data_IF_886777264057
#
_entry.id   IF_886777264057
#
_cell.length_a   1.000
_cell.length_b   1.000
_cell.length_c   1.000
_cell.angle_alpha   90.00
_cell.angle_beta   90.00
_cell.angle_gamma   90.00
#
_symmetry.space_group_name_H-M   'P 1'
#
loop_
_entity.id
_entity.type
_entity.pdbx_description
1 polymer ?
#
# COMPACT_ATOMS: atom_id res chain seq x y z
N UNK A 1 12.82 -5.41 15.32
CA UNK A 1 12.78 -5.27 13.46
C UNK A 1 11.72 -4.05 13.41
N UNK A 2 11.90 -2.96 13.10
CA UNK A 2 10.30 -2.19 13.47
C UNK A 2 9.26 -2.11 12.44
N UNK A 3 8.24 -2.32 12.98
CA UNK A 3 7.10 -2.43 11.84
C UNK A 3 6.98 -1.39 11.19
N UNK A 4 7.14 -1.53 10.10
CA UNK A 4 6.56 -0.42 8.77
C UNK A 4 5.41 -0.64 8.31
N UNK A 5 4.12 -0.41 8.84
CA UNK A 5 2.80 -0.17 8.78
C UNK A 5 1.83 0.27 7.79
N UNK A 6 2.19 0.00 6.42
CA UNK A 6 1.15 0.63 5.78
C UNK A 6 -0.23 0.69 5.45
N UNK A 7 -1.29 1.24 5.27
CA UNK A 7 -2.74 1.31 4.72
C UNK A 7 -2.54 0.01 4.13
N UNK A 8 -3.01 -1.26 4.39
CA UNK A 8 -3.88 -2.20 4.14
C UNK A 8 -5.26 -2.79 4.42
N UNK A 9 -5.90 -1.77 4.56
CA UNK A 9 -7.02 -1.89 5.69
C UNK A 9 -8.16 -1.08 4.62
N UNK A 10 -9.44 -1.57 3.83
CA UNK A 10 -10.42 -1.22 2.74
C UNK A 10 -9.92 -0.18 1.87
N UNK A 11 -8.69 -1.03 1.51
CA UNK A 11 -8.45 -0.04 0.05
C UNK A 11 -9.06 -0.26 -1.50
N UNK A 12 -9.69 0.59 -1.36
CA UNK A 12 -10.90 0.63 -2.99
C UNK A 12 -9.29 0.43 -4.29
N UNK A 13 -9.20 -0.58 -4.74
CA UNK A 13 -8.88 -1.17 -5.96
C UNK A 13 -9.00 -2.18 -7.22
N UNK A 14 -9.07 -1.64 -8.08
CA UNK A 14 -9.65 -2.03 -9.63
C UNK A 14 -9.39 -3.80 -9.41
N UNK A 15 -10.89 -4.61 -10.02
CA UNK A 15 -11.11 -5.59 -10.03
C UNK A 15 -11.19 -6.20 -11.76
N UNK A 16 -10.60 -7.09 -11.96
CA UNK A 16 -11.00 -7.86 -13.24
C UNK A 16 -12.22 -7.68 -13.39
N UNK A 17 -12.75 -7.59 -14.46
CA UNK A 17 -14.39 -7.72 -14.95
C UNK A 17 -14.70 -9.41 -15.40
N UNK A 18 -14.04 -10.06 -15.33
CA UNK A 18 -14.03 -11.71 -15.81
C UNK A 18 -13.85 -12.34 -14.65
N UNK A 19 -13.78 -12.44 -13.63
CA UNK A 19 -13.65 -12.35 -12.26
C UNK A 19 -14.60 -12.24 -11.21
N UNK A 20 -15.79 -10.96 -11.39
CA UNK A 20 -16.51 -10.24 -10.50
C UNK A 20 -16.92 -11.03 -9.85
N UNK A 21 -16.65 -10.82 -8.28
CA UNK A 21 -17.35 -11.24 -7.11
C UNK A 21 -18.93 -11.11 -6.90
N UNK A 22 -19.26 -10.23 -7.66
CA UNK A 22 -21.00 -9.66 -7.67
C UNK A 22 -21.71 -10.28 -8.73
N UNK A 23 -22.34 -10.92 -8.69
CA UNK A 23 -23.22 -11.70 -9.50
C UNK A 23 -23.95 -10.37 -10.46
N UNK A 24 -23.72 -10.91 -12.14
CA UNK A 24 -24.27 -9.63 -13.11
C UNK A 24 -25.65 -9.80 -13.11
N UNK A 25 -26.52 -8.72 -13.15
CA UNK A 25 -27.49 -8.88 -14.00
C UNK A 25 -27.53 -7.96 -15.59
N UNK A 26 -27.77 -8.55 -16.77
CA UNK A 26 -27.20 -8.57 -17.55
C UNK A 26 -27.52 -6.45 -18.43
N UNK A 27 -27.73 -5.56 -17.60
CA UNK A 27 -28.40 -4.29 -17.90
C UNK A 27 -27.88 -3.49 -17.58
N UNK A 28 -26.89 -3.29 -16.58
CA UNK A 28 -26.20 -2.46 -15.31
C UNK A 28 -24.89 -2.89 -15.30
N UNK A 29 -23.94 -1.85 -15.95
CA UNK A 29 -22.56 -1.81 -15.60
C UNK A 29 -22.48 -0.88 -14.26
N UNK A 30 -21.85 -1.78 -13.48
CA UNK A 30 -21.12 -1.74 -12.21
C UNK A 30 -19.60 -1.80 -11.80
N UNK A 31 -19.15 -0.86 -11.40
CA UNK A 31 -17.81 -0.67 -10.50
C UNK A 31 -16.85 -2.04 -10.82
N UNK A 32 -15.98 -1.47 -11.71
CA UNK A 32 -14.63 -2.53 -11.62
C UNK A 32 -13.56 -2.25 -10.41
N UNK A 33 -13.90 -1.94 -9.58
CA UNK A 33 -13.04 -1.49 -7.98
C UNK A 33 -13.78 -2.53 -7.01
N UNK A 34 -13.29 -3.13 -6.02
CA UNK A 34 -13.52 -3.46 -5.02
C UNK A 34 -12.88 -2.99 -3.58
N UNK A 35 -13.36 -2.99 -2.40
CA UNK A 35 -12.34 -2.85 -1.18
C UNK A 35 -12.14 -4.22 -1.05
N UNK A 36 -10.27 -4.17 -0.21
CA UNK A 36 -9.80 -4.98 -0.18
C UNK A 36 -8.85 -4.90 1.54
N UNK A 37 -8.86 -6.10 1.88
CA UNK A 37 -8.21 -5.62 3.37
C UNK A 37 -6.93 -6.64 3.45
N UNK A 38 -5.65 -6.70 3.81
CA UNK A 38 -4.84 -7.30 3.92
C UNK A 38 -3.36 -6.60 3.25
N UNK A 39 -1.96 -7.56 3.70
CA UNK A 39 -1.26 -7.01 3.65
C UNK A 39 -0.54 -6.85 2.05
N UNK A 40 -1.29 -8.06 1.19
CA UNK A 40 -1.04 -7.81 -0.31
C UNK A 40 -1.65 -6.35 -0.55
N UNK A 41 -2.36 -5.63 0.30
CA UNK A 41 -2.80 -4.26 -0.46
C UNK A 41 -1.86 -2.95 0.37
N UNK A 42 -1.29 -3.17 1.29
CA UNK A 42 -0.09 -1.91 1.98
C UNK A 42 1.14 -2.75 1.03
N UNK A 43 1.21 -3.74 0.48
CA UNK A 43 2.48 -4.14 -0.41
C UNK A 43 2.70 -3.64 -1.65
N UNK A 44 1.86 -2.92 -2.11
CA UNK A 44 1.42 -2.36 -3.64
C UNK A 44 1.73 -0.54 -3.28
N UNK A 45 1.50 0.06 -2.05
CA UNK A 45 1.76 1.35 -1.55
C UNK A 45 3.03 1.34 -1.18
N UNK A 46 3.62 0.21 -0.63
CA UNK A 46 5.64 0.62 -0.26
C UNK A 46 5.82 0.35 -1.53
N UNK A 47 5.97 -0.44 -2.63
CA UNK A 47 6.13 -0.60 -3.88
C UNK A 47 6.27 0.71 -4.62
N UNK A 48 5.17 1.56 -4.60
CA UNK A 48 4.49 3.05 -5.26
C UNK A 48 5.94 3.87 -4.62
N UNK A 49 5.80 3.73 -3.44
CA UNK A 49 6.96 5.35 -2.32
C UNK A 49 8.48 4.64 -2.73
N UNK A 50 8.45 3.43 -3.12
CA UNK A 50 9.94 3.15 -3.41
C UNK A 50 10.66 3.39 -4.86
N UNK A 51 9.19 3.22 -5.72
CA UNK A 51 9.64 3.09 -7.10
C UNK A 51 9.77 5.31 -7.35
N UNK A 52 8.98 5.81 -6.68
CA UNK A 52 9.21 7.31 -6.77
C UNK A 52 10.80 7.72 -6.03
N UNK A 53 10.94 7.17 -5.01
CA UNK A 53 12.31 6.99 -4.36
C UNK A 53 13.61 6.83 -5.07
N UNK A 54 13.17 5.71 -6.12
CA UNK A 54 14.23 5.06 -6.75
C UNK A 54 14.71 5.76 -8.05
N UNK A 55 13.66 6.76 -8.81
CA UNK A 55 13.50 7.78 -9.81
C UNK A 55 14.34 9.40 -9.62
N UNK A 56 13.45 9.90 -8.14
CA UNK A 56 13.56 11.14 -7.82
C UNK A 56 15.27 11.10 -7.10
N UNK A 57 15.59 9.57 -6.67
CA UNK A 57 17.31 9.69 -6.15
C UNK A 57 18.25 8.94 -6.67
N UNK A 58 17.43 8.47 -7.87
CA UNK A 58 18.46 8.02 -9.06
C UNK A 58 19.19 6.43 -8.55
N UNK A 59 18.66 6.28 -7.54
CA UNK A 59 18.65 4.92 -6.57
C UNK A 59 19.06 3.83 -7.42
N UNK A 60 19.87 2.91 -7.59
CA UNK A 60 20.27 1.52 -8.51
C UNK A 60 20.29 0.37 -7.89
N UNK A 61 20.65 0.67 -6.47
CA UNK A 61 20.54 -0.66 -5.71
C UNK A 61 19.23 -0.81 -4.34
N UNK A 62 18.91 -2.28 -5.05
CA UNK A 62 17.60 -2.59 -3.34
C UNK A 62 18.33 -2.10 -2.21
N UNK A 63 19.18 -1.87 -1.64
CA UNK A 63 19.64 -1.16 -0.50
C UNK A 63 19.49 -0.07 -0.49
N UNK A 64 19.93 0.93 -1.07
CA UNK A 64 19.51 2.14 -1.25
C UNK A 64 18.21 2.40 -1.49
N UNK A 65 17.47 1.69 -2.10
CA UNK A 65 15.88 1.83 -2.26
C UNK A 65 15.71 1.45 -0.76
N UNK A 66 16.16 0.62 -0.05
CA UNK A 66 14.97 0.39 1.24
C UNK A 66 15.66 1.45 2.09
N UNK A 67 17.05 1.89 2.41
CA UNK A 67 17.06 2.70 3.08
C UNK A 67 16.55 4.37 2.75
N UNK A 68 16.33 4.43 2.03
CA UNK A 68 15.87 5.66 1.41
C UNK A 68 14.71 5.58 1.83
N UNK A 69 13.66 4.65 1.57
CA UNK A 69 12.29 4.17 1.43
C UNK A 69 11.81 4.01 3.46
N UNK A 70 12.94 3.44 4.65
CA UNK A 70 12.97 3.55 5.66
C UNK A 70 12.98 5.35 6.28
N UNK A 71 13.47 5.90 5.89
CA UNK A 71 14.11 7.30 6.19
C UNK A 71 12.87 7.83 6.28
N UNK A 72 12.35 8.01 5.46
CA UNK A 72 11.29 8.65 4.91
C UNK A 72 10.04 8.26 5.64
N UNK A 73 9.84 6.94 6.68
CA UNK A 73 9.55 7.28 7.55
C UNK A 73 9.05 8.09 9.33
N UNK A 74 7.83 8.01 8.97
CA UNK A 74 7.56 9.17 10.25
C UNK A 74 6.36 8.27 11.36
N UNK A 75 6.65 9.03 12.78
CA UNK A 75 5.58 8.70 13.30
C UNK A 75 4.29 9.21 13.64
N UNK A 76 3.51 8.50 13.41
CA UNK A 76 1.87 8.96 13.38
C UNK A 76 1.03 9.74 14.51
N UNK A 77 1.64 9.10 15.61
CA UNK A 77 1.18 10.03 17.15
C UNK A 77 0.11 8.76 17.50
N UNK A 78 0.13 7.93 16.75
CA UNK A 78 -0.90 6.19 17.21
C UNK A 78 0.01 5.26 17.67
N UNK A 79 -0.40 4.39 17.84
CA UNK A 79 0.18 2.99 18.41
C UNK A 79 -0.97 2.11 17.90
N UNK A 80 -0.47 0.50 17.27
CA UNK A 80 -1.30 -0.33 17.25
C UNK A 80 -1.56 -1.02 18.43
N UNK A 81 -2.80 -1.95 17.94
CA UNK A 81 -2.71 -2.66 19.36
C UNK A 81 -1.95 -3.39 20.36
N UNK A 82 -0.95 -3.64 19.47
CA UNK A 82 0.30 -4.47 20.03
C UNK A 82 0.95 -3.07 20.70
N UNK A 83 0.45 -1.58 21.27
CA UNK A 83 1.49 -0.94 21.58
C UNK A 83 2.74 -0.81 20.58
N UNK A 84 2.82 -1.06 19.83
CA UNK A 84 3.75 -0.62 18.73
C UNK A 84 3.84 0.49 18.44
N UNK A 85 4.22 1.66 18.04
CA UNK A 85 3.98 3.39 17.04
C UNK A 85 4.21 3.03 15.94
N UNK A 86 2.86 3.53 15.23
CA UNK A 86 2.73 3.40 13.67
C UNK A 86 3.19 4.25 12.88
N UNK A 87 3.79 3.93 11.59
CA UNK A 87 4.93 4.45 11.39
C UNK A 87 4.52 4.56 9.92
N UNK A 88 4.27 5.83 8.98
CA UNK A 88 4.42 5.32 7.41
C UNK A 88 5.46 6.52 7.00
N UNK A 89 5.95 5.81 5.59
CA UNK A 89 6.29 6.80 4.67
C UNK A 89 5.65 7.90 4.18
N UNK A 90 6.52 9.32 4.12
CA UNK A 90 6.03 10.73 4.09
C UNK A 90 6.64 10.76 2.80
N UNK A 91 5.95 11.70 1.54
CA UNK A 91 6.61 12.45 0.55
C UNK A 91 6.79 13.50 0.62
#
# INVERSE_FOLDING_TARGET
MRRCELQGNIIKSTWASTVSPYTQLSNVSYNNYVNLSGTSMAAPHIAGVAAYLAETLNLITPQQIEAAVRAHFIWLGNYDTDWYPVNMPVL
#
